data_IF_605032630443
#
_entry.id   IF_605032630443
#
_cell.length_a   1.000
_cell.length_b   1.000
_cell.length_c   1.000
_cell.angle_alpha   90.00
_cell.angle_beta   90.00
_cell.angle_gamma   90.00
#
_symmetry.space_group_name_H-M   'P 1'
#
loop_
_entity.id
_entity.type
_entity.pdbx_description
1 polymer ?
#
# COMPACT_ATOMS: atom_id res chain seq x y z
N UNK A 1 24.61 -29.37 20.41
CA UNK A 1 23.28 -28.15 19.94
C UNK A 1 22.56 -27.96 20.99
N UNK A 2 21.50 -28.52 20.80
CA UNK A 2 20.33 -28.30 22.31
C UNK A 2 20.98 -28.45 23.56
N UNK A 3 22.10 -28.31 23.84
CA UNK A 3 22.26 -28.20 25.04
C UNK A 3 22.92 -26.93 25.49
N UNK A 4 23.38 -26.60 23.92
CA UNK A 4 24.09 -24.72 24.11
C UNK A 4 22.88 -24.14 23.60
N UNK A 5 21.81 -24.60 23.43
CA UNK A 5 20.58 -23.82 23.43
C UNK A 5 20.18 -23.22 24.97
N UNK A 6 20.54 -24.14 25.79
CA UNK A 6 20.13 -23.74 27.22
C UNK A 6 20.97 -22.79 27.52
N UNK A 7 21.86 -22.37 27.23
CA UNK A 7 23.36 -21.68 27.69
C UNK A 7 22.60 -20.46 27.92
N UNK A 8 22.61 -19.56 29.29
CA UNK A 8 22.26 -18.11 30.08
C UNK A 8 23.10 -17.21 29.12
N UNK A 9 24.17 -17.26 28.33
CA UNK A 9 24.71 -16.16 27.11
C UNK A 9 23.58 -15.97 26.80
N UNK A 10 22.69 -16.92 25.82
CA UNK A 10 21.84 -16.62 25.09
C UNK A 10 19.97 -15.89 25.34
N UNK A 11 20.03 -15.96 27.05
CA UNK A 11 18.97 -14.89 27.82
C UNK A 11 18.98 -13.64 27.29
N UNK A 12 17.81 -13.31 26.82
CA UNK A 12 17.64 -12.14 25.74
C UNK A 12 17.96 -11.86 25.01
N UNK A 13 18.37 -12.85 24.15
CA UNK A 13 19.09 -13.09 22.59
C UNK A 13 18.01 -14.46 21.89
N UNK A 14 17.09 -14.38 21.96
CA UNK A 14 16.19 -15.80 21.50
C UNK A 14 16.04 -16.16 20.02
N UNK A 15 16.42 -14.52 19.28
CA UNK A 15 16.63 -15.16 17.75
C UNK A 15 17.80 -15.93 17.72
N UNK A 16 18.91 -16.51 18.34
CA UNK A 16 19.75 -16.89 18.27
C UNK A 16 19.42 -18.71 18.58
N UNK A 17 18.71 -18.54 19.78
CA UNK A 17 18.21 -19.19 20.44
C UNK A 17 17.54 -20.63 19.45
N UNK A 18 16.53 -19.94 18.60
CA UNK A 18 15.86 -20.33 17.48
C UNK A 18 16.76 -20.88 16.49
N UNK A 19 17.64 -19.77 16.22
CA UNK A 19 18.94 -20.20 14.81
C UNK A 19 19.42 -21.66 15.27
N UNK A 20 19.58 -21.96 16.96
CA UNK A 20 20.09 -23.09 17.02
C UNK A 20 19.43 -24.55 17.14
N UNK A 21 18.19 -24.08 17.06
CA UNK A 21 17.01 -25.06 16.96
C UNK A 21 16.86 -25.43 15.83
N UNK A 22 16.43 -24.64 14.70
CA UNK A 22 16.20 -24.33 13.57
C UNK A 22 17.54 -25.24 12.84
N UNK A 23 18.76 -25.05 12.94
CA UNK A 23 19.99 -25.92 12.89
C UNK A 23 19.76 -27.40 13.14
N UNK A 24 19.34 -28.01 14.31
CA UNK A 24 18.56 -29.26 14.75
C UNK A 24 17.84 -29.86 14.46
N UNK A 25 17.39 -28.68 13.80
CA UNK A 25 16.14 -29.52 12.59
C UNK A 25 16.31 -30.42 11.92
N UNK A 26 17.98 -29.86 11.20
CA UNK A 26 18.51 -30.76 10.09
C UNK A 26 18.84 -31.98 10.43
N UNK A 27 18.99 -32.30 11.69
CA UNK A 27 18.82 -33.50 12.22
C UNK A 27 17.89 -33.96 12.72
N UNK A 28 17.02 -34.12 11.94
CA UNK A 28 15.55 -34.70 12.35
C UNK A 28 15.64 -36.14 11.80
N UNK A 29 16.28 -36.50 10.80
CA UNK A 29 16.24 -37.81 10.03
C UNK A 29 16.25 -39.05 10.95
N UNK A 30 17.23 -38.14 12.44
CA UNK A 30 17.40 -39.41 13.26
C UNK A 30 16.56 -39.67 14.33
N UNK A 31 15.47 -40.17 13.92
CA UNK A 31 14.16 -40.19 15.46
C UNK A 31 14.75 -39.74 16.65
N UNK A 32 15.76 -40.72 17.56
CA UNK A 32 16.12 -40.29 18.82
C UNK A 32 16.38 -38.30 18.91
N UNK A 33 17.10 -37.95 17.46
CA UNK A 33 17.40 -36.65 18.13
C UNK A 33 15.83 -35.78 17.34
N UNK A 34 15.00 -36.44 16.65
CA UNK A 34 13.58 -35.88 16.59
C UNK A 34 13.35 -35.80 17.97
N UNK A 35 12.77 -36.86 18.42
CA UNK A 35 11.85 -36.73 19.82
C UNK A 35 12.51 -35.99 20.57
N UNK A 36 13.90 -35.68 20.90
CA UNK A 36 14.23 -34.79 21.62
C UNK A 36 14.29 -33.51 21.32
N UNK A 37 14.03 -33.58 20.08
CA UNK A 37 14.51 -31.84 19.74
C UNK A 37 12.26 -31.58 19.94
N UNK A 38 11.97 -32.20 19.65
CA UNK A 38 10.24 -32.41 19.71
C UNK A 38 9.88 -31.97 21.36
N UNK A 39 10.01 -32.79 22.33
CA UNK A 39 10.30 -32.31 23.32
C UNK A 39 11.05 -31.21 23.71
N UNK A 40 11.74 -30.41 23.93
CA UNK A 40 12.80 -29.70 23.93
C UNK A 40 11.51 -28.14 23.44
N UNK A 41 11.30 -28.22 22.06
CA UNK A 41 10.48 -27.01 21.13
C UNK A 41 9.34 -27.03 22.44
N UNK A 42 8.50 -28.09 22.45
CA UNK A 42 7.25 -27.77 23.63
C UNK A 42 7.78 -27.25 24.99
N UNK A 43 8.67 -27.48 25.28
CA UNK A 43 9.11 -27.04 27.11
C UNK A 43 9.51 -25.56 26.53
N UNK A 44 10.00 -25.27 25.60
CA UNK A 44 10.59 -23.70 25.72
C UNK A 44 8.76 -22.57 25.26
N UNK A 45 8.17 -23.68 24.05
CA UNK A 45 6.54 -22.56 23.54
C UNK A 45 5.66 -23.00 25.31
N UNK A 46 5.89 -24.08 25.72
CA UNK A 46 4.54 -23.94 27.23
C UNK A 46 5.27 -22.75 28.55
N UNK A 47 6.74 -23.07 28.45
CA UNK A 47 7.10 -21.60 29.23
C UNK A 47 7.00 -20.15 28.56
N UNK A 48 6.35 -20.00 27.73
CA UNK A 48 6.26 -18.94 27.15
C UNK A 48 4.91 -18.35 27.51
N UNK A 49 4.18 -19.11 27.64
CA UNK A 49 2.76 -19.12 27.52
C UNK A 49 2.20 -17.59 27.91
N UNK A 50 3.32 -17.57 28.95
CA UNK A 50 2.65 -16.02 30.04
C UNK A 50 3.07 -14.95 29.51
N UNK A 51 3.98 -14.98 28.33
CA UNK A 51 4.37 -13.63 28.25
C UNK A 51 4.19 -13.56 26.42
N UNK A 52 3.04 -12.32 26.46
CA UNK A 52 2.65 -11.60 25.14
C UNK A 52 4.10 -10.97 23.97
N UNK A 53 5.07 -10.76 24.90
CA UNK A 53 6.53 -10.68 24.36
C UNK A 53 6.85 -11.37 23.30
N UNK A 54 6.98 -13.31 24.08
CA UNK A 54 7.11 -13.92 22.91
C UNK A 54 6.58 -14.76 22.29
N UNK A 55 5.10 -14.25 21.75
CA UNK A 55 4.72 -14.52 20.85
C UNK A 55 4.93 -15.26 19.69
N UNK A 56 5.67 -14.14 18.96
CA UNK A 56 6.66 -14.27 17.59
C UNK A 56 7.63 -15.65 17.73
N UNK A 57 8.12 -15.71 19.16
CA UNK A 57 9.08 -16.70 19.10
C UNK A 57 8.64 -18.00 19.45
N UNK A 58 6.93 -18.08 20.22
CA UNK A 58 6.20 -19.44 20.11
C UNK A 58 5.91 -19.49 18.91
N UNK A 59 5.29 -18.66 17.67
CA UNK A 59 4.89 -19.14 16.57
C UNK A 59 6.43 -19.63 15.81
N UNK A 60 6.86 -19.33 15.88
CA UNK A 60 8.47 -19.61 15.01
C UNK A 60 8.67 -20.96 15.27
N UNK A 61 9.19 -21.27 16.98
CA UNK A 61 9.15 -22.57 17.61
C UNK A 61 8.53 -23.62 17.19
N UNK A 62 6.67 -23.38 17.19
CA UNK A 62 5.96 -24.44 16.70
C UNK A 62 5.99 -24.44 15.04
N UNK A 63 6.65 -23.80 14.19
CA UNK A 63 6.22 -24.01 12.82
C UNK A 63 7.47 -24.51 12.55
N UNK A 64 8.76 -24.61 13.66
CA UNK A 64 10.25 -26.00 13.23
C UNK A 64 9.37 -27.21 13.70
N UNK A 65 8.83 -27.08 14.68
CA UNK A 65 8.12 -28.38 15.40
C UNK A 65 6.84 -28.83 14.10
N UNK A 66 6.15 -28.23 13.43
CA UNK A 66 5.24 -28.20 12.22
C UNK A 66 5.75 -28.82 11.19
N UNK A 67 7.01 -28.51 11.01
CA UNK A 67 7.91 -28.87 9.59
C UNK A 67 8.77 -29.98 9.86
N UNK A 68 8.53 -30.55 11.19
CA UNK A 68 9.23 -32.28 11.41
C UNK A 68 8.09 -32.67 11.59
N UNK A 69 6.91 -32.61 11.54
CA UNK A 69 5.99 -33.43 11.64
C UNK A 69 5.38 -33.63 10.27
N UNK A 70 5.35 -32.60 9.29
CA UNK A 70 5.09 -32.46 8.26
C UNK A 70 5.68 -33.43 7.27
N UNK A 71 7.01 -33.51 8.06
CA UNK A 71 7.79 -34.73 7.22
C UNK A 71 8.28 -36.06 7.26
N UNK A 72 8.09 -36.19 8.57
CA UNK A 72 7.96 -37.59 9.38
C UNK A 72 6.68 -38.18 10.21
N UNK A 73 5.92 -37.03 10.01
CA UNK A 73 4.65 -37.35 10.29
C UNK A 73 3.75 -37.94 10.11
N UNK A 74 2.55 -38.31 10.39
CA UNK A 74 1.11 -38.58 9.44
C UNK A 74 0.65 -37.59 8.67
N UNK A 75 -0.26 -37.20 7.84
CA UNK A 75 -1.04 -36.04 7.01
C UNK A 75 -2.09 -35.60 8.05
N UNK A 76 -2.96 -37.13 8.32
CA UNK A 76 -3.41 -36.69 9.51
C UNK A 76 -3.12 -35.78 10.97
N UNK A 77 -1.56 -36.42 11.36
CA UNK A 77 -1.20 -35.62 12.32
C UNK A 77 -0.40 -34.04 12.10
N UNK A 78 -0.25 -33.55 10.69
CA UNK A 78 -0.03 -32.78 10.75
C UNK A 78 -1.18 -31.57 10.21
N UNK A 79 -2.61 -32.07 10.18
CA UNK A 79 -3.70 -31.31 9.97
C UNK A 79 -3.77 -31.11 11.62
N UNK A 80 -4.22 -31.80 11.95
CA UNK A 80 -4.79 -31.84 13.28
C UNK A 80 -3.50 -30.68 14.27
N UNK A 81 -2.22 -30.63 13.92
CA UNK A 81 -1.35 -29.60 14.25
C UNK A 81 -1.60 -28.30 13.91
N UNK A 82 -1.61 -28.18 13.00
CA UNK A 82 -2.48 -26.73 12.09
C UNK A 82 -3.63 -26.40 12.94
N UNK A 83 -4.75 -27.44 12.66
CA UNK A 83 -5.67 -26.64 13.61
C UNK A 83 -5.91 -26.20 14.63
N UNK A 84 -4.75 -27.37 15.95
CA UNK A 84 -4.86 -26.63 16.94
C UNK A 84 -4.06 -25.10 17.11
N UNK A 85 -3.04 -24.95 16.27
CA UNK A 85 -2.56 -23.60 15.89
C UNK A 85 -2.88 -22.46 15.76
N UNK A 86 -4.27 -22.59 15.02
CA UNK A 86 -4.99 -21.10 13.95
C UNK A 86 -4.75 -19.72 14.95
N UNK A 87 -4.48 -19.87 16.23
CA UNK A 87 -4.65 -18.78 17.08
C UNK A 87 -3.24 -17.59 16.26
N UNK A 88 -2.30 -18.13 15.69
CA UNK A 88 -0.98 -17.86 14.94
C UNK A 88 -1.42 -17.66 13.54
N UNK A 89 -0.77 -16.50 13.12
CA UNK A 89 -1.01 -16.24 11.98
C UNK A 89 -0.64 -16.76 11.05
N UNK A 90 0.93 -17.44 10.69
CA UNK A 90 1.50 -18.55 10.36
C UNK A 90 0.76 -19.49 9.78
N UNK A 91 -0.07 -19.94 10.40
CA UNK A 91 -0.76 -21.59 11.03
C UNK A 91 -1.86 -21.09 9.98
N UNK A 92 -2.86 -20.49 10.48
CA UNK A 92 -3.67 -19.65 9.70
C UNK A 92 -3.37 -19.88 7.83
N UNK A 93 -2.35 -19.31 7.21
CA UNK A 93 -1.74 -19.08 6.36
C UNK A 93 -1.92 -20.67 5.65
N UNK A 94 -0.29 -21.79 6.40
CA UNK A 94 -0.52 -22.96 6.34
C UNK A 94 -1.93 -23.90 6.16
N UNK A 95 -2.98 -23.56 6.81
CA UNK A 95 -4.22 -24.25 6.35
C UNK A 95 -4.89 -23.40 5.01
N UNK A 96 -4.56 -22.76 4.72
CA UNK A 96 -5.46 -21.97 3.67
C UNK A 96 -4.40 -22.41 2.60
N UNK A 97 -3.58 -22.06 2.55
CA UNK A 97 -2.60 -23.10 1.64
C UNK A 97 -2.87 -24.06 0.80
N UNK A 98 -3.05 -25.24 2.94
CA UNK A 98 -3.86 -26.51 1.48
C UNK A 98 -4.84 -26.52 1.11
N UNK A 99 -6.30 -25.46 1.99
CA UNK A 99 -7.34 -25.70 1.53
C UNK A 99 -7.34 -25.14 0.07
N UNK A 100 -6.55 -24.38 -0.69
CA UNK A 100 -6.46 -23.50 -2.00
C UNK A 100 -5.70 -24.66 -2.94
N UNK A 101 -5.17 -25.72 -2.54
CA UNK A 101 -4.62 -26.81 -3.10
C UNK A 101 -6.00 -28.10 -3.23
N UNK A 102 -7.06 -27.65 -2.38
CA UNK A 102 -7.66 -28.91 -2.06
C UNK A 102 -8.87 -28.31 -2.77
N UNK A 103 -8.61 -26.88 -3.48
CA UNK A 103 -9.78 -26.19 -4.04
C UNK A 103 -11.32 -25.83 -2.57
N UNK A 104 -10.68 -26.16 -1.62
CA UNK A 104 -12.19 -25.80 -0.80
C UNK A 104 -12.32 -24.48 -0.62
N UNK A 105 -12.45 -23.74 -1.67
CA UNK A 105 -12.80 -22.01 -1.28
C UNK A 105 -13.39 -21.59 -0.35
N UNK A 106 -14.55 -22.35 -0.13
CA UNK A 106 -15.32 -21.94 1.04
C UNK A 106 -14.86 -21.87 2.42
N UNK A 107 -14.04 -22.93 2.53
CA UNK A 107 -12.93 -22.27 4.01
C UNK A 107 -12.17 -21.65 3.89
N UNK A 108 -11.71 -21.88 2.91
CA UNK A 108 -10.67 -20.45 2.70
C UNK A 108 -11.69 -19.00 2.81
N UNK A 109 -12.58 -18.58 2.55
CA UNK A 109 -13.59 -17.76 2.94
C UNK A 109 -14.00 -17.54 4.21
N UNK A 110 -14.09 -18.32 4.96
CA UNK A 110 -14.29 -18.29 6.25
C UNK A 110 -12.95 -18.12 7.34
N UNK A 111 -11.54 -19.20 6.90
CA UNK A 111 -10.50 -18.47 7.52
C UNK A 111 -10.24 -17.05 7.76
N UNK A 112 -9.87 -16.94 6.11
CA UNK A 112 -9.98 -15.46 5.96
C UNK A 112 -10.50 -14.30 6.60
N UNK A 113 -11.92 -14.49 6.63
CA UNK A 113 -13.03 -13.74 7.58
C UNK A 113 -12.93 -13.55 9.02
N UNK A 114 -12.03 -15.18 9.86
CA UNK A 114 -11.83 -14.97 11.18
C UNK A 114 -10.52 -14.39 11.21
N UNK A 115 -9.34 -14.13 10.25
CA UNK A 115 -8.59 -13.75 10.16
C UNK A 115 -8.39 -12.45 10.32
N UNK A 116 -9.25 -11.64 9.45
CA UNK A 116 -9.31 -10.11 9.46
C UNK A 116 -10.39 -9.85 10.87
N UNK A 117 -10.88 -10.25 11.42
CA UNK A 117 -11.53 -9.99 12.80
C UNK A 117 -10.01 -9.96 13.81
N UNK A 118 -9.30 -11.22 14.19
CA UNK A 118 -8.27 -11.50 15.15
C UNK A 118 -7.13 -10.44 14.97
N UNK A 119 -6.97 -10.17 13.66
CA UNK A 119 -5.60 -9.49 13.16
C UNK A 119 -6.09 -8.12 13.19
N UNK A 120 -7.12 -7.55 13.28
CA UNK A 120 -8.51 -6.46 13.35
C UNK A 120 -7.07 -4.75 13.16
N UNK A 121 -6.04 -5.31 14.09
CA UNK A 121 -4.86 -4.30 15.09
C UNK A 121 -3.88 -4.33 13.83
N UNK A 122 -3.97 -5.06 12.93
CA UNK A 122 -2.51 -5.00 11.65
C UNK A 122 -2.86 -4.40 10.49
N UNK A 123 -3.23 -3.77 10.40
CA UNK A 123 -3.51 -3.26 9.09
C UNK A 123 -2.99 -3.97 7.41
N UNK A 124 -2.17 -4.50 7.53
CA UNK A 124 -1.29 -5.26 6.46
C UNK A 124 -1.86 -6.63 6.75
N UNK A 125 -2.06 -7.32 7.72
CA UNK A 125 -2.52 -8.45 7.91
C UNK A 125 -4.13 -8.49 7.46
N UNK A 126 -4.88 -7.47 7.72
CA UNK A 126 -6.09 -7.19 7.44
C UNK A 126 -6.34 -7.28 5.84
N UNK A 127 -5.47 -6.38 5.43
CA UNK A 127 -5.46 -6.08 3.80
C UNK A 127 -4.72 -7.61 3.16
N UNK A 128 -3.87 -8.60 3.98
CA UNK A 128 -3.76 -10.01 2.96
C UNK A 128 -5.22 -10.76 3.62
N UNK A 129 -5.56 -11.00 4.06
CA UNK A 129 -6.99 -11.87 4.49
C UNK A 129 -7.61 -11.17 3.55
N UNK A 130 -7.94 -10.51 2.90
CA UNK A 130 -8.94 -9.88 1.96
C UNK A 130 -7.95 -10.23 0.61
N UNK A 131 -7.24 -9.98 0.57
CA UNK A 131 -6.54 -10.19 -0.94
C UNK A 131 -6.58 -11.99 -1.23
N UNK A 132 -6.57 -12.23 -0.08
CA UNK A 132 -6.85 -13.99 0.19
C UNK A 132 -8.64 -14.37 -0.13
N UNK A 133 -9.51 -13.51 0.48
CA UNK A 133 -10.45 -13.48 0.23
C UNK A 133 -11.43 -13.28 -1.17
N UNK A 134 -10.86 -12.71 -1.71
CA UNK A 134 -10.77 -12.13 -2.98
C UNK A 134 -11.00 -13.19 -4.54
N UNK A 135 -9.22 -13.57 -3.69
CA UNK A 135 -9.24 -14.63 -4.67
C UNK A 135 -10.10 -16.16 -4.75
N UNK A 136 -10.62 -16.24 -3.25
CA UNK A 136 -11.66 -17.17 -3.19
C UNK A 136 -12.50 -17.24 -3.53
N UNK A 137 -13.65 -16.06 -3.51
CA UNK A 137 -14.72 -15.53 -4.02
C UNK A 137 -14.55 -15.52 -5.60
N UNK A 138 -13.26 -15.18 -6.57
CA UNK A 138 -13.53 -15.10 -7.92
C UNK A 138 -13.48 -16.51 -8.60
N UNK A 139 -12.66 -17.56 -7.75
CA UNK A 139 -12.50 -19.19 -8.33
C UNK A 139 -13.83 -19.66 -7.80
N UNK A 140 -15.08 -19.09 -6.42
CA UNK A 140 -16.16 -19.75 -6.90
C UNK A 140 -17.34 -19.08 -7.55
N UNK A 141 -16.80 -18.01 -8.41
CA UNK A 141 -17.75 -17.24 -9.39
C UNK A 141 -18.58 -16.22 -8.57
N UNK A 142 -18.16 -16.37 -7.30
CA UNK A 142 -19.11 -15.33 -6.36
C UNK A 142 -18.72 -13.42 -6.78
N UNK A 143 -19.41 -13.06 -7.65
CA UNK A 143 -19.24 -11.96 -8.57
C UNK A 143 -19.83 -10.80 -8.16
N UNK A 144 -20.71 -10.56 -7.13
CA UNK A 144 -21.23 -9.65 -6.52
C UNK A 144 -20.38 -9.24 -5.08
N UNK A 145 -19.86 -10.30 -4.95
CA UNK A 145 -19.18 -10.25 -3.51
C UNK A 145 -17.43 -9.55 -4.08
N UNK A 146 -16.80 -10.21 -5.05
CA UNK A 146 -15.65 -10.02 -5.57
C UNK A 146 -15.58 -8.29 -6.09
N UNK A 147 -16.89 -7.96 -6.25
CA UNK A 147 -16.78 -6.78 -6.74
C UNK A 147 -16.78 -5.75 -5.65
N UNK A 148 -17.79 -5.87 -4.45
CA UNK A 148 -17.86 -5.39 -3.50
C UNK A 148 -16.22 -5.04 -2.54
N UNK A 149 -15.55 -6.55 -2.74
CA UNK A 149 -14.37 -5.96 -1.91
C UNK A 149 -13.38 -5.85 -2.87
N UNK A 150 -13.47 -5.68 -4.44
CA UNK A 150 -12.47 -4.99 -4.71
C UNK A 150 -12.45 -3.55 -5.01
N UNK A 151 -13.46 -2.96 -4.90
CA UNK A 151 -14.16 -1.70 -4.92
C UNK A 151 -13.26 -1.49 -3.80
N UNK A 152 -13.69 -1.78 -2.71
CA UNK A 152 -12.60 -1.64 -1.08
C UNK A 152 -11.43 -1.30 -1.01
N UNK A 153 -10.43 -2.95 -1.65
CA UNK A 153 -9.47 -3.07 -1.81
C UNK A 153 -8.85 -1.69 -2.76
N UNK A 154 -9.38 -1.45 -3.95
CA UNK A 154 -9.39 0.09 -4.59
C UNK A 154 -9.16 1.27 -4.23
N UNK A 155 -10.44 1.41 -2.89
CA UNK A 155 -10.34 2.72 -2.73
C UNK A 155 -9.38 2.89 -1.24
N UNK A 156 -9.09 1.67 -0.95
CA UNK A 156 -8.34 1.42 0.52
C UNK A 156 -6.61 2.09 -0.25
N UNK A 157 -6.47 1.86 -1.78
CA UNK A 157 -5.29 2.07 -2.01
C UNK A 157 -4.45 0.86 -3.07
N UNK A 158 -5.01 -0.11 -2.95
CA UNK A 158 -4.68 -1.35 -4.06
C UNK A 158 -4.89 -1.27 -5.46
N UNK A 159 -4.68 -0.22 -6.09
CA UNK A 159 -4.83 0.28 -7.39
C UNK A 159 -5.00 -0.97 -8.50
N UNK A 160 -4.23 -1.98 -8.16
CA UNK A 160 -4.55 -2.93 -9.42
C UNK A 160 -5.76 -3.68 -9.44
N UNK A 161 -6.35 -3.71 -8.12
CA UNK A 161 -7.91 -3.75 -8.11
C UNK A 161 -9.02 -3.27 -9.49
N UNK A 162 -8.52 -1.79 -9.61
CA UNK A 162 -9.12 -1.25 -10.71
C UNK A 162 -8.88 -1.85 -11.86
N UNK A 163 -8.53 -2.69 -12.53
CA UNK A 163 -7.87 -3.96 -13.34
C UNK A 163 -9.01 -4.89 -13.24
N UNK A 164 -9.29 -5.66 -12.17
CA UNK A 164 -10.00 -6.22 -11.89
C UNK A 164 -11.39 -6.22 -11.73
N UNK A 165 -11.96 -4.92 -11.55
CA UNK A 165 -12.93 -4.11 -11.85
C UNK A 165 -13.66 -3.83 -13.16
N UNK A 166 -12.25 -3.33 -13.60
CA UNK A 166 -12.88 -3.04 -15.26
C UNK A 166 -13.14 -4.42 -15.84
N UNK A 167 -12.55 -5.62 -15.81
CA UNK A 167 -12.74 -6.92 -16.00
C UNK A 167 -14.49 -7.72 -16.20
N UNK A 168 -14.35 -7.47 -14.32
CA UNK A 168 -16.24 -7.78 -14.15
C UNK A 168 -17.08 -6.60 -14.87
N UNK A 169 -16.62 -5.84 -15.38
CA UNK A 169 -17.91 -4.90 -15.96
C UNK A 169 -17.73 -4.70 -17.15
N UNK A 170 -16.88 -5.55 -17.68
CA UNK A 170 -16.33 -5.69 -19.72
C UNK A 170 -17.33 -5.09 -20.33
N UNK A 171 -18.73 -5.18 -20.05
CA UNK A 171 -19.80 -4.78 -20.99
C UNK A 171 -20.26 -3.48 -21.40
N UNK A 172 -19.89 -3.08 -20.08
CA UNK A 172 -20.39 -1.51 -19.46
C UNK A 172 -18.88 -0.40 -19.16
N UNK A 173 -17.87 -0.73 -19.42
CA UNK A 173 -16.58 0.04 -18.85
C UNK A 173 -17.04 1.36 -18.40
N UNK A 174 -17.58 1.83 -19.57
CA UNK A 174 -17.65 3.48 -20.01
C UNK A 174 -18.52 3.91 -18.91
N UNK A 175 -19.97 3.12 -18.61
CA UNK A 175 -20.59 3.25 -17.29
C UNK A 175 -19.97 3.15 -15.60
N UNK A 176 -19.42 2.24 -15.94
CA UNK A 176 -18.96 1.81 -14.57
C UNK A 176 -17.41 2.66 -14.13
N UNK A 177 -16.76 3.34 -15.45
CA UNK A 177 -15.94 3.84 -14.94
C UNK A 177 -16.19 5.20 -14.18
N UNK A 178 -17.55 5.86 -14.86
CA UNK A 178 -18.11 7.19 -14.51
C UNK A 178 -18.74 7.19 -13.03
N UNK A 179 -19.71 6.10 -12.36
CA UNK A 179 -19.62 5.59 -11.39
C UNK A 179 -18.85 5.60 -10.59
N UNK A 180 -17.50 4.77 -10.74
CA UNK A 180 -15.90 4.82 -9.87
C UNK A 180 -15.74 6.09 -10.03
N UNK A 181 -15.81 7.08 -10.92
CA UNK A 181 -15.09 8.25 -10.78
C UNK A 181 -15.89 9.15 -9.76
N UNK A 182 -17.22 9.09 -9.86
CA UNK A 182 -17.70 9.78 -9.24
C UNK A 182 -18.04 9.55 -7.73
N UNK A 183 -18.04 8.40 -7.39
CA UNK A 183 -17.68 7.78 -6.01
C UNK A 183 -16.07 8.47 -5.26
N UNK A 184 -15.68 8.14 -6.26
CA UNK A 184 -14.17 8.47 -5.43
C UNK A 184 -14.16 10.37 -5.17
N UNK A 185 -14.45 11.33 -6.38
CA UNK A 185 -14.55 12.18 -6.52
C UNK A 185 -15.44 12.96 -5.34
N UNK A 186 -16.68 12.37 -5.16
CA UNK A 186 -17.52 12.56 -3.92
C UNK A 186 -16.72 12.44 -2.18
N UNK A 187 -15.82 11.31 -1.96
CA UNK A 187 -15.35 11.17 -0.92
C UNK A 187 -14.56 11.94 -0.41
N UNK A 188 -14.37 12.50 0.93
CA UNK A 188 -14.01 13.06 1.78
C UNK A 188 -12.74 12.73 2.15
N UNK A 189 -12.14 11.49 1.77
CA UNK A 189 -11.11 10.95 2.60
C UNK A 189 -10.19 11.32 1.07
N UNK A 190 -8.98 12.25 2.15
CA UNK A 190 -7.35 12.08 1.54
C UNK A 190 -6.81 11.33 0.41
N UNK A 191 -6.80 10.01 1.01
CA UNK A 191 -6.13 8.83 0.31
C UNK A 191 -7.26 8.54 -1.00
N UNK A 192 -8.56 8.31 -0.50
CA UNK A 192 -9.48 8.18 -1.67
C UNK A 192 -9.33 9.39 -2.99
N UNK A 193 -9.36 10.63 -2.59
CA UNK A 193 -8.75 11.47 -3.52
C UNK A 193 -7.03 11.21 -4.44
N UNK A 194 -6.30 10.60 -3.68
CA UNK A 194 -5.11 10.64 -4.39
C UNK A 194 -5.46 9.00 -5.55
N UNK A 195 -6.17 8.35 -5.23
CA UNK A 195 -6.52 7.62 -5.89
C UNK A 195 -7.77 8.06 -7.32
N UNK A 196 -8.59 8.73 -6.96
CA UNK A 196 -9.49 9.60 -7.76
C UNK A 196 -8.45 10.26 -8.83
N UNK A 197 -7.44 10.61 -8.47
CA UNK A 197 -6.36 11.59 -8.99
C UNK A 197 -5.88 10.70 -10.34
N UNK A 198 -5.29 9.49 -9.59
CA UNK A 198 -4.43 8.52 -9.93
C UNK A 198 -5.22 8.02 -11.11
N UNK A 199 -6.18 7.53 -10.86
CA UNK A 199 -7.51 7.29 -12.03
C UNK A 199 -7.62 7.87 -13.09
N UNK A 200 -8.16 9.19 -12.95
CA UNK A 200 -8.39 9.97 -13.87
C UNK A 200 -7.24 10.29 -14.71
N UNK A 201 -5.81 10.47 -14.40
CA UNK A 201 -4.32 10.70 -14.78
C UNK A 201 -4.64 9.73 -16.33
N UNK A 202 -4.76 8.13 -15.19
CA UNK A 202 -4.58 7.02 -16.12
C UNK A 202 -5.31 7.20 -16.92
N UNK A 203 -6.32 7.45 -17.32
CA UNK A 203 -7.57 7.22 -17.77
C UNK A 203 -7.34 8.59 -18.65
N UNK A 204 -6.97 9.53 -19.10
CA UNK A 204 -6.34 10.44 -19.76
C UNK A 204 -8.06 11.53 -19.85
N UNK A 205 -8.48 11.19 -18.86
CA UNK A 205 -9.62 11.98 -18.27
C UNK A 205 -9.49 13.41 -18.29
N UNK A 206 -8.82 14.49 -19.79
CA UNK A 206 -8.65 15.91 -19.42
C UNK A 206 -9.52 16.58 -18.79
N UNK A 207 -10.95 16.64 -18.63
CA UNK A 207 -11.87 17.10 -18.59
C UNK A 207 -12.17 16.97 -16.73
N UNK A 208 -12.11 15.81 -16.19
CA UNK A 208 -12.22 15.50 -14.77
C UNK A 208 -10.99 16.01 -14.40
N UNK A 209 -9.11 16.42 -14.92
CA UNK A 209 -8.46 16.85 -14.23
C UNK A 209 -8.54 18.13 -14.42
N UNK A 210 -8.89 18.72 -15.59
CA UNK A 210 -9.36 19.97 -15.96
C UNK A 210 -10.11 20.85 -14.65
N UNK A 211 -11.43 19.91 -14.37
CA UNK A 211 -12.02 20.32 -12.85
C UNK A 211 -11.33 20.54 -11.33
N UNK A 212 -10.77 19.41 -10.92
CA UNK A 212 -9.62 19.17 -9.87
C UNK A 212 -8.68 20.38 -9.95
N UNK A 213 -8.02 20.98 -11.26
CA UNK A 213 -7.46 22.09 -11.32
C UNK A 213 -7.79 23.41 -11.06
N UNK A 214 -9.07 23.42 -11.48
CA UNK A 214 -9.89 24.98 -10.94
C UNK A 214 -10.02 24.91 -10.02
N UNK A 215 -10.30 23.72 -9.18
CA UNK A 215 -10.51 24.22 -7.44
C UNK A 215 -9.42 24.07 -6.79
N UNK A 216 -8.26 23.49 -7.20
CA UNK A 216 -6.95 23.14 -6.80
C UNK A 216 -5.55 24.01 -7.50
N UNK A 217 -5.52 25.78 -7.84
CA UNK A 217 -4.96 26.16 -8.73
C UNK A 217 -3.15 25.51 -8.17
N UNK A 218 -3.02 25.17 -6.90
CA UNK A 218 -1.63 24.65 -6.81
C UNK A 218 -1.32 23.86 -7.25
N UNK A 219 -1.47 23.14 -8.29
CA UNK A 219 -1.79 21.58 -8.72
C UNK A 219 -1.55 21.58 -10.15
N UNK A 220 -1.17 23.03 -10.34
CA UNK A 220 -1.66 23.31 -11.82
C UNK A 220 -0.09 23.07 -13.18
N UNK A 221 0.83 23.07 -12.11
CA UNK A 221 2.43 22.72 -12.12
C UNK A 221 2.78 21.34 -12.91
N UNK A 222 1.85 20.42 -12.24
CA UNK A 222 2.04 18.97 -12.26
C UNK A 222 1.20 18.05 -13.29
N UNK A 223 -0.27 19.07 -13.69
CA UNK A 223 -0.65 18.68 -15.35
C UNK A 223 -0.88 19.60 -16.15
N UNK A 224 -0.19 20.75 -15.92
CA UNK A 224 -0.16 21.98 -17.11
C UNK A 224 0.33 21.31 -18.44
N UNK A 225 1.15 20.36 -18.87
CA UNK A 225 1.59 19.64 -19.64
C UNK A 225 0.25 18.62 -20.57
N UNK A 226 -0.51 17.93 -19.39
CA UNK A 226 -1.36 17.29 -19.99
C UNK A 226 -2.61 17.64 -20.73
N UNK A 227 -2.67 19.19 -20.11
CA UNK A 227 -3.96 20.07 -19.98
C UNK A 227 -3.78 20.93 -21.13
N UNK A 228 -2.81 21.50 -21.00
CA UNK A 228 -2.33 22.56 -22.23
C UNK A 228 -2.85 22.72 -23.96
N UNK A 229 -2.90 21.73 -24.33
CA UNK A 229 -3.15 20.59 -26.03
C UNK A 229 -5.00 20.64 -26.01
N UNK A 230 -5.76 20.90 -24.92
CA UNK A 230 -7.33 21.23 -25.01
C UNK A 230 -7.75 22.22 -24.44
N UNK A 231 -7.15 22.83 -23.35
CA UNK A 231 -7.68 23.77 -22.23
C UNK A 231 -6.51 24.52 -22.25
N UNK A 232 -5.45 25.05 -23.49
CA UNK A 232 -4.77 26.29 -23.19
C UNK A 232 -5.18 27.51 -22.56
N UNK A 233 -5.46 28.46 -22.88
CA UNK A 233 -6.30 29.76 -22.16
C UNK A 233 -6.32 29.53 -20.79
N UNK A 234 -7.15 28.81 -20.44
CA UNK A 234 -7.69 28.55 -19.32
C UNK A 234 -6.46 28.08 -18.46
N UNK A 235 -5.66 26.67 -18.76
CA UNK A 235 -4.09 26.63 -18.38
C UNK A 235 -3.17 27.44 -18.12
N UNK A 236 -3.05 28.40 -18.93
CA UNK A 236 -2.23 30.06 -18.99
C UNK A 236 -2.91 30.87 -17.45
N UNK A 237 -3.61 31.12 -17.86
CA UNK A 237 -4.75 31.82 -16.97
C UNK A 237 -4.64 31.44 -15.47
N UNK A 238 -4.74 30.42 -15.14
CA UNK A 238 -4.56 29.55 -14.06
C UNK A 238 -2.99 29.41 -13.45
N UNK A 239 -2.57 29.47 -14.44
CA UNK A 239 -0.85 29.19 -13.67
C UNK A 239 -0.71 30.56 -13.62
N UNK A 240 -0.73 31.66 -14.58
CA UNK A 240 -0.73 33.12 -14.10
C UNK A 240 -0.88 33.50 -12.99
N UNK A 241 -2.22 33.08 -12.75
CA UNK A 241 -2.63 33.31 -11.30
C UNK A 241 -2.06 32.94 -9.88
N UNK A 242 -1.86 31.67 -10.28
CA UNK A 242 -0.95 30.80 -8.98
C UNK A 242 0.50 31.59 -9.12
N UNK A 243 0.95 31.74 -10.01
CA UNK A 243 2.41 32.81 -9.84
C UNK A 243 1.98 33.99 -8.94
N UNK A 244 1.35 34.34 -9.27
CA UNK A 244 0.70 35.81 -8.71
C UNK A 244 0.52 35.71 -7.51
N UNK A 245 0.13 34.56 -6.92
CA UNK A 245 -0.32 34.26 -5.50
C UNK A 245 0.77 33.82 -4.39
N UNK A 246 1.90 33.17 -5.50
CA UNK A 246 3.29 32.51 -4.57
C UNK A 246 3.96 33.97 -5.00
N UNK A 247 4.07 35.19 -5.60
CA UNK A 247 4.74 35.95 -5.82
C UNK A 247 4.38 37.15 -4.50
N UNK A 248 3.12 37.16 -4.20
CA UNK A 248 2.87 38.18 -3.21
C UNK A 248 3.27 37.66 -1.71
N UNK A 249 2.99 36.09 -1.63
CA UNK A 249 3.33 35.65 -0.45
C UNK A 249 5.39 35.34 -0.16
N UNK A 250 5.83 36.01 -1.74
CA UNK A 250 6.78 36.00 -1.15
C UNK A 250 8.13 36.58 -0.34
N UNK A 251 8.33 36.54 0.68
CA UNK A 251 9.53 37.93 1.53
C UNK A 251 10.45 37.88 1.59
N UNK A 252 11.00 36.33 0.99
CA UNK A 252 12.79 36.11 1.21
C UNK A 252 13.33 35.78 -0.69
N UNK A 253 14.40 35.92 -0.15
CA UNK A 253 15.01 35.85 -1.69
C UNK A 253 15.25 34.18 -2.23
N UNK A 254 15.44 33.56 -0.96
CA UNK A 254 14.76 32.20 -1.59
C UNK A 254 13.33 31.68 -2.00
N UNK A 255 12.46 32.48 -1.48
CA UNK A 255 11.20 32.41 -2.15
C UNK A 255 11.15 33.23 -3.50
N UNK A 256 11.43 33.91 -3.38
CA UNK A 256 11.66 34.61 -5.67
C UNK A 256 12.40 33.66 -6.18
N UNK A 257 13.60 33.41 -5.90
CA UNK A 257 14.48 32.08 -6.94
C UNK A 257 12.98 30.82 -6.97
N UNK A 258 12.19 30.63 -5.70
CA UNK A 258 11.29 29.55 -6.25
C UNK A 258 9.95 30.30 -7.23
N UNK A 259 9.43 31.28 -7.02
CA UNK A 259 8.43 31.97 -7.46
C UNK A 259 8.91 32.23 -9.59
N UNK A 260 10.85 32.80 -9.22
CA UNK A 260 11.45 32.51 -10.67
C UNK A 260 11.60 31.09 -11.40
N UNK A 261 11.55 29.77 -10.71
CA UNK A 261 11.61 28.92 -11.37
C UNK A 261 10.32 28.49 -11.84
N UNK A 262 9.02 28.77 -11.14
CA UNK A 262 7.52 28.58 -11.74
C UNK A 262 7.67 29.56 -12.77
N UNK A 263 7.91 30.68 -12.84
CA UNK A 263 7.75 31.34 -14.19
C UNK A 263 8.54 30.89 -15.40
N UNK A 264 9.69 29.90 -15.29
CA UNK A 264 10.33 29.39 -16.49
C UNK A 264 9.72 28.13 -16.84
N UNK A 265 9.27 27.64 -15.76
CA UNK A 265 8.12 26.21 -16.03
C UNK A 265 6.91 26.84 -17.07
N UNK A 266 6.52 28.04 -16.61
CA UNK A 266 5.27 28.66 -17.51
C UNK A 266 5.43 29.13 -18.77
N UNK A 267 7.03 29.58 -19.24
CA UNK A 267 7.08 29.88 -20.15
C UNK A 267 6.89 28.59 -21.27
N UNK A 268 7.46 27.50 -20.51
CA UNK A 268 7.43 26.08 -21.40
C UNK A 268 5.43 25.72 -22.22
N UNK A 269 4.82 26.25 -21.13
CA UNK A 269 3.28 26.11 -21.35
C UNK A 269 2.79 27.02 -22.23
N UNK A 270 3.10 28.54 -21.65
CA UNK A 270 1.99 29.81 -22.15
C UNK A 270 3.05 30.51 -23.39
N UNK A 271 4.24 30.50 -23.18
CA UNK A 271 5.44 30.84 -24.64
C UNK A 271 5.87 32.03 -24.15
N UNK A 272 7.09 32.69 -24.98
CA UNK A 272 7.87 33.53 -24.49
C UNK A 272 6.91 34.92 -24.29
N UNK A 273 5.92 35.37 -24.85
CA UNK A 273 5.07 37.07 -24.45
C UNK A 273 4.83 37.03 -23.99
N UNK A 274 3.53 35.32 -22.91
CA UNK A 274 3.05 35.35 -22.20
C UNK A 274 4.05 35.61 -20.64
N UNK A 275 5.24 35.23 -20.93
CA UNK A 275 6.02 34.89 -19.48
C UNK A 275 6.34 36.51 -19.74
N UNK A 276 6.88 36.99 -20.85
CA UNK A 276 7.30 38.83 -21.06
C UNK A 276 6.10 39.73 -20.28
N UNK A 277 4.94 39.22 -20.37
CA UNK A 277 3.74 40.17 -19.70
C UNK A 277 3.66 40.27 -18.33
N UNK A 278 3.78 38.78 -17.76
CA UNK A 278 4.02 38.20 -16.95
C UNK A 278 4.90 38.97 -15.63
N UNK A 279 6.13 39.27 -16.04
CA UNK A 279 7.50 39.25 -15.62
C UNK A 279 7.18 41.01 -15.91
N UNK A 280 6.90 41.42 -16.71
CA UNK A 280 6.41 42.90 -16.64
C UNK A 280 4.93 44.08 -15.49
N UNK A 281 4.24 42.68 -15.42
CA UNK A 281 3.40 42.89 -14.16
C UNK A 281 3.80 42.90 -12.85
N UNK A 282 4.49 41.74 -12.78
CA UNK A 282 4.90 41.36 -11.10
C UNK A 282 6.40 42.53 -11.24
N UNK A 283 6.93 43.05 -12.14
CA UNK A 283 7.82 44.18 -11.90
C UNK A 283 7.02 45.61 -11.68
N UNK A 284 6.08 45.83 -12.18
CA UNK A 284 4.79 47.06 -11.79
C UNK A 284 4.99 46.67 -10.34
N UNK A 285 4.19 45.62 -10.21
CA UNK A 285 3.56 45.87 -8.95
C UNK A 285 4.42 45.30 -7.75
N UNK A 286 5.79 44.93 -7.80
CA UNK A 286 6.30 44.41 -6.75
C UNK A 286 7.86 45.51 -6.63
N UNK A 287 7.33 46.89 -7.79
CA UNK A 287 8.68 47.93 -7.81
C UNK A 287 9.65 47.97 -6.40
N UNK A 288 8.82 47.87 -5.07
CA UNK A 288 9.87 48.30 -3.72
C UNK A 288 10.45 47.09 -3.54
N UNK A 289 10.55 45.82 -4.12
CA UNK A 289 11.27 44.66 -3.62
C UNK A 289 12.50 44.59 -4.31
N UNK A 290 13.71 44.84 -4.51
CA UNK A 290 14.46 44.99 -5.07
C UNK A 290 15.51 43.82 -5.20
N UNK A 291 15.24 43.34 -4.21
CA UNK A 291 15.98 41.77 -4.27
C UNK A 291 15.23 40.84 -5.19
N UNK A 292 13.86 41.32 -5.39
CA UNK A 292 12.83 40.45 -6.23
C UNK A 292 13.23 40.77 -7.83
N UNK A 293 13.23 42.20 -7.76
CA UNK A 293 13.39 42.16 -9.30
C UNK A 293 14.34 42.12 -9.70
N UNK A 294 15.82 42.03 -9.00
CA UNK A 294 16.97 41.36 -9.09
C UNK A 294 16.96 39.80 -9.55
N UNK A 295 16.24 39.07 -8.92
CA UNK A 295 15.50 37.53 -9.68
C UNK A 295 15.02 37.84 -10.64
N UNK A 296 14.01 38.34 -10.84
CA UNK A 296 12.97 38.66 -12.00
C UNK A 296 13.45 39.11 -13.18
N UNK A 297 14.92 39.71 -13.55
CA UNK A 297 15.83 40.16 -14.46
C UNK A 297 16.66 38.74 -14.82
N UNK A 298 16.69 37.58 -14.40
CA UNK A 298 17.57 36.38 -14.34
C UNK A 298 16.47 35.00 -15.25
N UNK A 299 14.88 35.84 -15.40
CA UNK A 299 14.49 35.00 -15.64
C UNK A 299 13.97 34.88 -17.19
N UNK A 300 14.36 35.95 -17.89
CA UNK A 300 14.70 36.62 -19.50
C UNK A 300 14.93 35.40 -20.42
#
# INVERSE_FOLDING_TARGET
MLKESDNKIFDGWEEYRDSIIEISAKFADVKEFRDKLKLKIEHLVSKNLDNTYQRYHSENLLLILFEIIDEYGSEEEAAEFIKANLKFTAFRELLIDRLIKEKDYSKVIELALEGEVKDQQYLGLVSKWKKIRYTAYKELGLKDEQERLAKELFFGGDFEYYKELKELHKSDEEIFYNQIKEELKNNRDWHVKRIYLKLIVEKEDLAALMEFVRENPRTIENYAEMLVDRYEDEVIEIYKDFIKVEANSASTRKMYQKVCKKLKNYKNIAGKEDLKELINELSVIYKRRPAFLDELGKVK
#
